data_IF_520795160462
#
_entry.id   IF_520795160462
#
_cell.length_a   1.000
_cell.length_b   1.000
_cell.length_c   1.000
_cell.angle_alpha   90.00
_cell.angle_beta   90.00
_cell.angle_gamma   90.00
#
_symmetry.space_group_name_H-M   'P 1'
#
loop_
_entity.id
_entity.type
_entity.pdbx_description
1 polymer ?
#
# COMPACT_ATOMS: atom_id res chain seq x y z
N UNK A 1 -54.63 32.84 6.35
CA UNK A 1 -54.90 31.49 5.92
C UNK A 1 -54.95 31.58 4.62
N UNK A 2 -53.65 30.40 4.34
CA UNK A 2 -53.25 30.10 3.41
C UNK A 2 -53.30 28.87 2.47
N UNK A 3 -54.59 28.89 1.35
CA UNK A 3 -55.65 27.84 0.85
C UNK A 3 -54.58 26.96 -0.02
N UNK A 4 -54.00 26.18 0.46
CA UNK A 4 -52.66 25.10 -0.61
C UNK A 4 -53.71 24.63 -1.32
N UNK A 5 -53.86 24.70 -2.74
CA UNK A 5 -54.26 24.57 -3.71
C UNK A 5 -54.31 22.87 -3.47
N UNK A 6 -55.12 21.88 -3.36
CA UNK A 6 -55.18 20.31 -2.91
C UNK A 6 -54.34 19.41 -4.49
N UNK A 7 -54.18 20.23 -5.95
CA UNK A 7 -53.44 19.88 -6.74
C UNK A 7 -52.09 19.76 -6.90
N UNK A 8 -51.51 20.37 -5.70
CA UNK A 8 -50.01 20.53 -5.71
C UNK A 8 -49.33 19.62 -4.27
N UNK A 9 -50.77 18.94 -3.84
CA UNK A 9 -50.12 17.74 -3.05
C UNK A 9 -49.91 16.60 -3.72
N UNK A 10 -50.52 16.44 -4.75
CA UNK A 10 -50.55 15.41 -5.51
C UNK A 10 -48.83 15.00 -6.30
N UNK A 11 -48.59 16.43 -6.70
CA UNK A 11 -46.89 16.48 -7.68
C UNK A 11 -45.99 16.18 -6.58
N UNK A 12 -46.40 16.74 -5.74
CA UNK A 12 -45.60 16.67 -4.10
C UNK A 12 -44.96 15.31 -4.25
N UNK A 13 -46.25 14.61 -3.48
CA UNK A 13 -46.12 13.24 -3.35
C UNK A 13 -45.32 12.09 -4.29
N UNK A 14 -45.62 12.17 -5.83
CA UNK A 14 -44.60 11.23 -6.29
C UNK A 14 -43.03 12.30 -6.82
N UNK A 15 -43.13 13.43 -7.03
CA UNK A 15 -41.84 13.75 -6.94
C UNK A 15 -40.62 13.51 -5.36
N UNK A 16 -41.21 13.59 -4.59
CA UNK A 16 -40.70 13.17 -3.58
C UNK A 16 -40.32 11.48 -2.86
N UNK A 17 -41.00 10.63 -3.76
CA UNK A 17 -40.69 9.46 -3.74
C UNK A 17 -39.61 9.09 -4.47
N UNK A 18 -39.90 10.30 -5.79
CA UNK A 18 -38.66 10.36 -7.14
C UNK A 18 -37.55 10.40 -6.46
N UNK A 19 -37.23 11.47 -5.41
CA UNK A 19 -36.05 12.23 -4.85
C UNK A 19 -35.27 11.02 -3.62
N UNK A 20 -36.29 10.74 -3.15
CA UNK A 20 -35.63 9.58 -2.01
C UNK A 20 -35.16 8.14 -3.14
N UNK A 21 -36.13 7.88 -3.99
CA UNK A 21 -35.47 6.98 -5.04
C UNK A 21 -33.67 7.29 -5.52
N UNK A 22 -33.60 8.58 -5.84
CA UNK A 22 -32.51 8.91 -6.73
C UNK A 22 -31.33 8.76 -5.45
N UNK A 23 -31.88 9.57 -4.04
CA UNK A 23 -31.21 9.49 -2.69
C UNK A 23 -30.51 8.17 -2.42
N UNK A 24 -31.53 7.43 -2.67
CA UNK A 24 -31.72 5.67 -2.45
C UNK A 24 -30.36 4.88 -3.29
N UNK A 25 -30.26 5.21 -5.06
CA UNK A 25 -29.22 5.00 -5.46
C UNK A 25 -28.27 5.13 -5.72
N UNK A 26 -27.98 6.68 -4.95
CA UNK A 26 -26.81 7.32 -4.91
C UNK A 26 -25.64 7.16 -3.87
N UNK A 27 -26.55 6.28 -2.68
CA UNK A 27 -26.10 6.00 -1.65
C UNK A 27 -25.43 4.43 -1.87
N UNK A 28 -26.55 3.82 -2.76
CA UNK A 28 -26.14 2.51 -3.24
C UNK A 28 -24.57 1.83 -3.72
N UNK A 29 -25.03 2.91 -4.96
CA UNK A 29 -23.18 3.51 -6.09
C UNK A 29 -22.50 3.52 -4.97
N UNK A 30 -22.23 4.48 -4.15
CA UNK A 30 -21.78 5.23 -3.11
C UNK A 30 -20.86 3.76 -2.22
N UNK A 31 -21.80 2.73 -1.92
CA UNK A 31 -21.44 1.95 -1.11
C UNK A 31 -20.47 0.48 -1.63
N UNK A 32 -21.05 0.59 -3.15
CA UNK A 32 -20.24 -0.45 -3.97
C UNK A 32 -18.97 0.17 -4.19
N UNK A 33 -19.11 1.38 -4.32
CA UNK A 33 -17.45 1.98 -4.72
C UNK A 33 -16.57 1.47 -3.50
N UNK A 34 -17.36 2.04 -2.30
CA UNK A 34 -15.96 2.16 -0.88
C UNK A 34 -16.38 0.51 -1.02
N UNK A 35 -17.15 -0.46 -0.90
CA UNK A 35 -16.83 -1.96 -0.68
C UNK A 35 -15.62 -2.36 -1.34
N UNK A 36 -15.71 -2.18 -2.78
CA UNK A 36 -15.13 -2.41 -4.22
C UNK A 36 -13.61 -2.16 -3.62
N UNK A 37 -13.41 -1.21 -3.18
CA UNK A 37 -12.21 -0.34 -2.72
C UNK A 37 -11.55 -0.89 -1.43
N UNK A 38 -12.20 -0.96 -0.51
CA UNK A 38 -11.68 -1.70 0.82
C UNK A 38 -11.26 -2.78 0.52
N UNK A 39 -12.08 -3.83 -0.18
CA UNK A 39 -11.49 -5.26 -0.73
C UNK A 39 -10.61 -5.43 -1.30
N UNK A 40 -10.04 -4.10 -2.67
CA UNK A 40 -8.96 -4.25 -3.29
C UNK A 40 -7.31 -3.73 -2.44
N UNK A 41 -7.96 -3.11 -1.54
CA UNK A 41 -6.67 -2.59 -0.92
C UNK A 41 -6.48 -3.28 0.02
N UNK A 42 -7.00 -4.46 1.17
CA UNK A 42 -6.78 -5.42 2.24
C UNK A 42 -6.49 -6.65 1.07
N UNK A 43 -6.37 -6.73 0.01
CA UNK A 43 -5.99 -7.74 -0.89
C UNK A 43 -4.31 -7.14 -0.76
N UNK A 44 -3.93 -6.13 -1.68
CA UNK A 44 -2.82 -5.84 -1.68
C UNK A 44 -1.79 -5.79 -0.33
N UNK A 45 -2.50 -5.29 1.10
CA UNK A 45 -2.17 -5.09 2.10
C UNK A 45 -1.59 -6.30 2.59
N UNK A 46 -2.82 -7.69 2.27
CA UNK A 46 -2.46 -8.93 2.69
C UNK A 46 -1.03 -9.47 1.83
N UNK A 47 -1.11 -8.94 0.47
CA UNK A 47 0.02 -9.87 -0.08
C UNK A 47 0.97 -9.20 -0.21
N UNK A 48 1.18 -7.86 0.77
CA UNK A 48 2.42 -7.16 0.98
C UNK A 48 3.09 -7.86 2.21
N UNK A 49 2.01 -8.23 3.69
CA UNK A 49 2.41 -8.57 4.33
C UNK A 49 3.15 -10.37 4.07
N UNK A 50 2.37 -10.98 3.13
CA UNK A 50 2.90 -12.34 2.97
C UNK A 50 4.72 -12.29 2.28
N UNK A 51 4.31 -11.24 1.63
CA UNK A 51 5.75 -10.47 1.03
C UNK A 51 6.86 -10.15 1.68
N UNK A 52 6.13 -9.55 2.79
CA UNK A 52 7.45 -8.64 3.85
C UNK A 52 7.82 -10.32 4.87
N UNK A 53 6.69 -10.81 4.63
CA UNK A 53 6.88 -12.33 6.17
C UNK A 53 7.84 -12.96 5.60
N UNK A 54 8.01 -13.45 3.91
CA UNK A 54 8.98 -14.52 2.90
C UNK A 54 10.64 -13.31 3.14
N UNK A 55 10.50 -11.97 3.08
CA UNK A 55 11.72 -11.36 3.42
C UNK A 55 12.20 -11.52 4.70
N UNK A 56 11.23 -11.46 5.65
CA UNK A 56 11.59 -11.63 6.73
C UNK A 56 12.46 -12.58 7.65
N UNK A 57 12.01 -13.79 6.77
CA UNK A 57 12.14 -15.43 7.58
C UNK A 57 13.33 -15.71 6.85
N UNK A 58 13.36 -15.36 5.28
CA UNK A 58 15.08 -15.35 4.57
C UNK A 58 16.00 -14.35 5.12
N UNK A 59 15.93 -13.16 5.94
CA UNK A 59 16.95 -12.24 6.49
C UNK A 59 17.24 -12.93 7.71
N UNK A 60 15.83 -13.45 8.21
CA UNK A 60 16.78 -14.21 9.81
C UNK A 60 17.32 -15.84 9.31
N UNK A 61 17.16 -16.27 7.96
CA UNK A 61 18.38 -17.18 7.93
C UNK A 61 19.62 -17.23 7.44
N UNK A 62 19.54 -16.03 6.84
CA UNK A 62 20.97 -15.28 6.75
C UNK A 62 21.76 -14.74 7.53
N UNK A 63 20.83 -14.11 8.59
CA UNK A 63 21.56 -13.66 9.87
C UNK A 63 22.04 -14.86 10.70
N UNK A 64 21.20 -15.91 10.75
CA UNK A 64 21.89 -17.07 11.53
C UNK A 64 22.58 -17.67 10.62
N UNK A 65 22.73 -17.41 9.49
CA UNK A 65 24.15 -18.06 8.95
C UNK A 65 23.71 -19.74 8.06
N UNK A 66 22.34 -19.78 8.24
CA UNK A 66 21.70 -21.00 7.42
C UNK A 66 21.82 -20.85 5.82
N UNK A 67 21.72 -19.50 5.40
CA UNK A 67 22.16 -19.36 4.26
C UNK A 67 22.97 -18.00 3.68
N UNK A 68 23.66 -17.94 2.87
CA UNK A 68 24.26 -16.80 2.52
C UNK A 68 23.80 -15.98 1.12
N UNK A 69 22.69 -16.37 0.52
CA UNK A 69 21.87 -16.08 -0.45
C UNK A 69 20.64 -16.51 -0.51
N UNK A 70 19.60 -15.49 -1.17
CA UNK A 70 18.43 -16.48 -1.50
C UNK A 70 17.79 -15.61 -2.11
N UNK A 71 16.80 -16.16 -3.36
CA UNK A 71 15.63 -15.53 -4.18
C UNK A 71 14.24 -15.79 -3.88
N UNK A 72 14.09 -15.18 -3.95
CA UNK A 72 12.29 -14.31 -4.04
C UNK A 72 11.56 -14.17 -5.31
N UNK A 73 10.90 -15.11 -5.71
CA UNK A 73 9.89 -14.94 -7.26
C UNK A 73 8.75 -13.89 -6.76
N UNK A 74 8.38 -13.50 -7.77
CA UNK A 74 7.34 -12.74 -8.02
C UNK A 74 6.61 -12.25 -6.62
N UNK A 75 7.28 -11.21 -6.46
CA UNK A 75 6.97 -10.50 -5.09
C UNK A 75 5.32 -9.48 -5.40
N UNK A 76 5.14 -9.57 -4.84
CA UNK A 76 3.20 -8.62 -4.45
C UNK A 76 3.35 -7.80 -3.56
N UNK A 77 2.53 -6.78 -3.47
CA UNK A 77 1.57 -6.43 -4.53
C UNK A 77 2.00 -5.48 -5.66
N UNK A 78 0.98 -5.76 -7.04
CA UNK A 78 1.85 -4.83 -8.05
C UNK A 78 1.50 -3.44 -8.03
N UNK A 79 2.27 -2.60 -8.86
CA UNK A 79 2.23 -1.40 -8.56
C UNK A 79 2.59 -0.33 -7.27
N UNK A 80 2.53 -1.45 -6.22
CA UNK A 80 3.81 -0.92 -5.27
C UNK A 80 5.21 -0.71 -5.25
N UNK A 81 5.66 -0.08 -4.87
CA UNK A 81 7.00 0.14 -4.56
C UNK A 81 7.99 -0.53 -3.05
N UNK A 82 9.22 -1.03 -3.03
CA UNK A 82 9.95 -1.44 -1.99
C UNK A 82 11.07 -0.40 -1.33
N UNK A 83 10.98 0.02 -0.40
CA UNK A 83 11.76 1.59 0.20
C UNK A 83 13.07 0.91 0.79
N UNK A 84 13.56 1.38 0.82
CA UNK A 84 14.82 1.11 1.87
C UNK A 84 14.85 2.20 3.21
N UNK A 85 14.36 2.50 4.62
CA UNK A 85 14.86 3.97 5.12
C UNK A 85 15.83 3.07 5.92
N UNK A 86 17.25 3.57 5.72
CA UNK A 86 18.08 3.47 6.64
C UNK A 86 19.09 4.77 7.02
N UNK A 87 19.91 5.17 7.99
CA UNK A 87 20.50 6.41 8.41
C UNK A 87 19.99 7.28 9.63
N UNK A 88 19.77 8.48 9.11
CA UNK A 88 19.06 9.95 9.84
C UNK A 88 17.99 10.82 8.74
N UNK A 89 17.61 9.93 7.56
CA UNK A 89 17.06 9.98 6.81
C UNK A 89 15.38 10.06 7.69
N UNK A 90 14.50 10.84 7.07
CA UNK A 90 12.98 11.05 7.26
C UNK A 90 12.25 9.47 7.39
N UNK A 91 12.09 8.86 8.28
CA UNK A 91 11.28 7.78 8.43
C UNK A 91 9.92 7.29 8.09
N UNK A 92 9.39 6.54 8.07
CA UNK A 92 7.90 6.34 9.05
C UNK A 92 8.42 6.45 10.40
N UNK A 93 7.22 6.40 11.05
CA UNK A 93 7.12 6.18 12.40
C UNK A 93 7.50 4.34 12.58
N UNK A 94 6.72 3.70 11.84
CA UNK A 94 7.08 2.14 12.11
C UNK A 94 8.84 1.59 11.61
N UNK A 95 9.43 2.91 11.64
CA UNK A 95 10.63 2.80 11.29
C UNK A 95 11.95 3.60 11.95
N UNK A 96 11.00 4.53 13.28
CA UNK A 96 11.63 5.32 13.59
C UNK A 96 12.78 4.81 14.60
N UNK A 97 14.23 5.31 14.11
CA UNK A 97 15.58 5.46 14.96
C UNK A 97 16.24 3.47 14.13
N UNK A 98 15.04 3.29 13.44
CA UNK A 98 16.22 2.29 13.10
C UNK A 98 15.78 1.33 11.04
N UNK A 99 16.77 0.76 10.95
CA UNK A 99 17.03 0.07 9.80
C UNK A 99 15.28 -0.64 9.25
N UNK A 100 15.00 -0.04 8.08
CA UNK A 100 13.61 -1.47 7.83
C UNK A 100 13.63 -1.06 6.28
N UNK A 101 12.81 -2.23 5.91
CA UNK A 101 12.51 -2.31 4.46
C UNK A 101 10.68 -2.34 4.36
N UNK A 102 10.18 -1.36 3.57
CA UNK A 102 8.77 -1.25 3.52
C UNK A 102 8.52 -1.56 2.24
N UNK A 103 7.06 -1.78 1.98
CA UNK A 103 6.16 -2.37 1.38
C UNK A 103 5.13 -1.28 1.26
N UNK A 104 5.06 -0.03 -0.17
CA UNK A 104 3.70 0.83 0.44
C UNK A 104 3.60 1.64 -1.34
N UNK A 105 2.36 1.89 -1.12
CA UNK A 105 2.12 2.70 -2.71
C UNK A 105 3.17 3.94 -2.86
N UNK A 106 3.33 3.80 -4.40
CA UNK A 106 4.11 5.85 -4.06
C UNK A 106 3.06 6.63 -4.18
N UNK A 107 3.59 7.38 -4.11
CA UNK A 107 2.49 8.96 -3.96
C UNK A 107 3.64 10.11 -5.38
N UNK A 108 2.46 10.49 -5.95
CA UNK A 108 2.97 10.71 -7.15
C UNK A 108 3.42 12.23 -6.45
N UNK A 109 2.70 12.92 -5.62
CA UNK A 109 2.96 14.03 -5.34
C UNK A 109 3.17 14.19 -3.63
N UNK A 110 4.63 13.69 -3.60
CA UNK A 110 5.29 13.95 -2.31
C UNK A 110 6.34 15.43 -2.24
N UNK A 111 6.39 16.41 -1.34
CA UNK A 111 7.15 17.65 -1.15
C UNK A 111 6.50 18.70 -1.96
N UNK A 112 5.04 18.79 -2.55
CA UNK A 112 5.09 19.94 -3.41
C UNK A 112 4.30 21.08 -2.40
N UNK A 113 4.57 22.11 -2.11
CA UNK A 113 4.33 23.05 -0.92
C UNK A 113 3.40 23.28 0.12
N UNK A 114 2.12 22.27 0.34
CA UNK A 114 1.46 22.06 1.31
C UNK A 114 1.50 20.74 1.83
N UNK A 115 2.27 19.31 1.21
CA UNK A 115 2.14 18.48 1.29
C UNK A 115 3.62 17.52 1.59
N UNK A 116 3.59 17.99 2.76
CA UNK A 116 5.44 17.06 3.06
C UNK A 116 4.70 16.10 4.19
N UNK A 117 6.17 14.89 3.30
CA UNK A 117 6.31 13.64 3.95
C UNK A 117 5.03 12.60 3.71
N UNK A 118 4.16 12.91 2.39
CA UNK A 118 3.18 12.12 2.08
C UNK A 118 3.38 10.45 2.23
N UNK A 119 4.48 10.15 1.96
CA UNK A 119 5.49 8.91 1.30
C UNK A 119 5.64 8.27 2.20
N UNK A 120 5.91 9.17 3.92
CA UNK A 120 5.82 8.27 4.68
C UNK A 120 4.94 7.91 5.84
N UNK A 121 3.70 8.48 5.64
CA UNK A 121 2.56 8.71 6.09
C UNK A 121 1.98 7.40 5.61
N UNK A 122 1.87 7.60 4.15
CA UNK A 122 1.04 6.37 3.57
C UNK A 122 2.06 5.14 3.69
N UNK A 123 3.29 4.76 3.84
CA UNK A 123 4.16 3.69 4.61
C UNK A 123 3.72 3.10 5.89
N UNK A 124 3.14 4.32 6.67
CA UNK A 124 2.70 4.11 8.57
C UNK A 124 1.74 3.63 8.71
N UNK A 125 0.61 4.30 7.37
CA UNK A 125 -0.89 3.90 7.57
C UNK A 125 -1.54 2.69 6.72
N UNK A 126 -1.12 2.41 5.42
CA UNK A 126 -1.66 1.53 4.69
C UNK A 126 -0.35 1.05 3.49
N UNK A 127 1.39 0.81 4.58
CA UNK A 127 2.24 -0.23 4.04
C UNK A 127 2.77 -0.87 5.11
N UNK A 128 3.61 -2.19 4.67
CA UNK A 128 3.80 -3.14 5.58
C UNK A 128 5.47 -2.66 5.40
N UNK A 129 5.74 -2.68 7.00
CA UNK A 129 7.54 -2.40 7.29
C UNK A 129 7.81 -3.48 7.91
N UNK A 130 8.86 -3.66 7.70
CA UNK A 130 9.56 -4.88 8.65
C UNK A 130 11.46 -4.25 9.22
N UNK A 131 11.74 -4.23 9.98
CA UNK A 131 12.97 -3.76 11.02
C UNK A 131 14.19 -4.81 10.47
N UNK A 132 15.08 -4.08 9.78
CA UNK A 132 16.40 -5.40 9.23
C UNK A 132 17.22 -4.81 9.94
N UNK A 133 18.40 -5.31 10.94
CA UNK A 133 19.75 -5.03 11.04
C UNK A 133 20.39 -4.70 10.05
N UNK A 134 21.38 -3.91 10.32
CA UNK A 134 22.47 -3.76 8.94
C UNK A 134 22.42 -4.03 7.55
N UNK A 135 21.17 -3.05 7.19
CA UNK A 135 20.30 -3.06 5.62
C UNK A 135 21.52 -2.13 5.28
N UNK A 136 21.44 -2.86 4.22
CA UNK A 136 22.65 -1.42 2.51
C UNK A 136 21.05 -0.83 2.31
N UNK A 137 21.58 0.15 2.13
CA UNK A 137 20.74 0.89 1.03
C UNK A 137 20.45 0.46 -0.42
N UNK A 138 19.42 0.86 -0.70
CA UNK A 138 18.95 0.27 -2.47
C UNK A 138 17.98 1.39 -2.40
N UNK A 139 17.99 1.91 -3.66
CA UNK A 139 16.90 2.90 -5.09
C UNK A 139 15.68 1.95 -4.75
N UNK A 140 14.45 1.93 -4.25
CA UNK A 140 13.61 2.25 -4.36
C UNK A 140 13.42 1.32 -5.92
N UNK A 141 12.45 0.44 -5.67
CA UNK A 141 11.83 -0.12 -7.17
C UNK A 141 10.04 -0.71 -7.07
N UNK A 142 9.54 -0.75 -8.44
CA UNK A 142 8.29 -0.95 -8.59
C UNK A 142 8.19 -2.27 -8.43
N UNK A 143 7.33 -2.89 -8.26
CA UNK A 143 6.83 -4.07 -7.62
C UNK A 143 6.01 -4.30 -9.44
N UNK A 144 6.49 -5.14 -10.37
CA UNK A 144 5.56 -5.53 -11.53
C UNK A 144 5.08 -6.49 -11.79
N UNK A 145 3.80 -6.36 -12.42
CA UNK A 145 2.80 -7.26 -12.07
C UNK A 145 3.32 -8.68 -12.65
N UNK A 146 2.68 -9.52 -12.68
CA UNK A 146 3.44 -10.52 -13.02
C UNK A 146 3.48 -11.12 -14.56
N UNK A 147 2.29 -10.73 -15.13
CA UNK A 147 1.68 -10.70 -16.76
C UNK A 147 2.81 -9.89 -17.43
N UNK A 148 3.90 -9.05 -16.39
CA UNK A 148 5.17 -7.71 -17.03
C UNK A 148 6.23 -8.54 -16.67
N UNK A 149 6.25 -10.05 -16.43
CA UNK A 149 7.27 -11.17 -16.17
C UNK A 149 8.01 -10.25 -14.47
N UNK A 150 6.58 -9.81 -14.01
CA UNK A 150 6.75 -10.14 -12.10
C UNK A 150 8.15 -9.29 -11.51
N UNK A 151 8.56 -9.46 -10.48
CA UNK A 151 9.11 -8.43 -9.70
C UNK A 151 10.12 -9.64 -9.15
N UNK A 152 11.36 -9.80 -9.27
CA UNK A 152 12.04 -11.30 -8.62
C UNK A 152 13.11 -10.18 -7.60
N UNK A 153 13.59 -10.75 -6.31
CA UNK A 153 14.07 -10.18 -5.40
C UNK A 153 15.54 -10.87 -5.48
N UNK A 154 16.23 -10.55 -5.05
CA UNK A 154 17.25 -11.47 -4.09
C UNK A 154 17.95 -10.86 -3.13
N UNK A 155 17.74 -11.44 -1.82
CA UNK A 155 18.17 -11.16 -0.61
C UNK A 155 19.73 -11.88 -0.16
N UNK A 156 20.96 -10.93 -0.31
CA UNK A 156 22.24 -12.13 0.14
C UNK A 156 23.05 -10.86 1.20
N UNK A 157 23.99 -11.67 2.09
CA UNK A 157 24.76 -11.15 2.73
C UNK A 157 25.71 -10.59 1.94
N UNK A 158 26.54 -9.42 2.36
CA UNK A 158 27.34 -8.64 1.85
C UNK A 158 27.97 -7.93 3.32
N UNK A 159 29.37 -8.83 3.07
CA UNK A 159 29.87 -8.53 4.29
C UNK A 159 29.17 -8.80 6.11
N UNK A 160 28.93 -8.09 6.62
CA UNK A 160 27.88 -7.69 7.98
C UNK A 160 26.33 -7.21 7.61
N UNK A 161 26.50 -6.92 6.46
CA UNK A 161 25.07 -6.16 6.20
C UNK A 161 24.48 -7.07 4.83
N UNK A 162 23.03 -6.75 5.41
CA UNK A 162 21.70 -7.23 4.46
C UNK A 162 21.66 -6.16 3.05
N UNK A 163 21.67 -7.04 1.81
CA UNK A 163 21.85 -6.39 0.84
C UNK A 163 20.51 -7.19 -0.06
N UNK A 164 19.92 -6.21 -0.78
CA UNK A 164 18.45 -6.71 -1.32
C UNK A 164 18.68 -6.32 -2.72
N UNK A 165 18.42 -6.57 -3.81
CA UNK A 165 18.56 -6.47 -4.99
C UNK A 165 17.47 -6.83 -5.99
N UNK A 166 16.91 -5.85 -6.89
CA UNK A 166 15.84 -6.28 -8.15
C UNK A 166 16.69 -7.32 -8.77
N UNK A 167 16.47 -8.77 -9.32
CA UNK A 167 16.65 -9.03 -10.58
C UNK A 167 16.02 -9.73 -11.79
N UNK A 168 16.69 -9.79 -12.94
CA UNK A 168 15.55 -9.81 -13.68
C UNK A 168 15.65 -10.98 -14.41
N UNK A 169 15.01 -12.34 -14.92
CA UNK A 169 15.02 -13.59 -15.27
C UNK A 169 15.30 -12.67 -16.74
#
# INVERSE_FOLDING_TARGET
MINLSKKGMLLANEVVKLVIALIGISLLIYLLFSIYYTSSQDQKLNEAKDTIGRMKDIISRINSGAVSNEKITDISPPSWYLFSFIGTEKKPNSCAGVNCLCICDKVIYDNTLWFKNRQLNECDSSGVCVVVKNLNKFNEFEINDPSDGGTNVQISKVGSNIGVKKIWV
#
